data_IF_951766804858
#
_entry.id   IF_951766804858
#
_cell.length_a   1.000
_cell.length_b   1.000
_cell.length_c   1.000
_cell.angle_alpha   90.00
_cell.angle_beta   90.00
_cell.angle_gamma   90.00
#
_symmetry.space_group_name_H-M   'P 1'
#
loop_
_entity.id
_entity.type
_entity.pdbx_description
1 polymer ?
#
# COMPACT_ATOMS: atom_id res chain seq x y z
N UNK A 1 60.67 -42.95 -30.95
CA UNK A 1 60.29 -42.77 -29.71
C UNK A 1 58.71 -43.57 -28.98
N UNK A 2 58.90 -44.54 -28.64
CA UNK A 2 57.74 -45.51 -28.47
C UNK A 2 56.42 -44.57 -28.05
N UNK A 3 55.47 -44.34 -28.09
CA UNK A 3 54.17 -43.72 -27.83
C UNK A 3 53.76 -44.74 -26.46
N UNK A 4 53.67 -44.71 -25.16
CA UNK A 4 53.20 -45.42 -24.50
C UNK A 4 51.67 -45.26 -24.92
N UNK A 5 50.52 -46.32 -25.43
CA UNK A 5 49.30 -46.43 -25.52
C UNK A 5 48.50 -46.32 -24.05
N UNK A 6 48.61 -45.01 -23.58
CA UNK A 6 47.56 -45.48 -22.90
C UNK A 6 46.34 -45.90 -22.52
N UNK A 7 45.83 -47.00 -21.86
CA UNK A 7 44.88 -47.54 -21.45
C UNK A 7 43.46 -46.75 -20.65
N UNK A 8 43.26 -46.24 -21.09
CA UNK A 8 41.47 -45.54 -20.98
C UNK A 8 40.90 -46.31 -20.46
N UNK A 9 40.86 -46.41 -19.21
CA UNK A 9 39.45 -47.39 -18.49
C UNK A 9 38.23 -46.49 -18.69
N UNK A 10 37.27 -47.64 -19.18
CA UNK A 10 36.27 -46.93 -19.67
C UNK A 10 35.10 -46.08 -18.62
N UNK A 11 35.59 -47.14 -17.46
CA UNK A 11 34.94 -47.07 -16.35
C UNK A 11 35.44 -45.29 -15.16
N UNK A 12 36.74 -45.35 -15.74
CA UNK A 12 37.35 -43.79 -15.34
C UNK A 12 36.47 -42.48 -16.21
N UNK A 13 36.49 -42.83 -17.24
CA UNK A 13 35.85 -41.76 -18.19
C UNK A 13 34.16 -41.63 -17.84
N UNK A 14 33.65 -42.33 -17.52
CA UNK A 14 32.01 -43.05 -16.69
C UNK A 14 31.90 -42.16 -15.76
N UNK A 15 32.92 -42.01 -14.59
CA UNK A 15 33.04 -41.77 -13.37
C UNK A 15 33.56 -40.07 -13.51
N UNK A 16 34.15 -39.72 -14.35
CA UNK A 16 34.24 -38.17 -14.60
C UNK A 16 33.32 -37.55 -15.54
N UNK A 17 32.49 -38.12 -16.57
CA UNK A 17 31.34 -37.84 -16.38
C UNK A 17 30.28 -37.80 -16.04
N UNK A 18 29.91 -38.43 -14.84
CA UNK A 18 28.86 -38.54 -13.76
C UNK A 18 29.03 -37.89 -13.08
N UNK A 19 30.79 -37.55 -12.87
CA UNK A 19 31.08 -36.47 -11.49
C UNK A 19 30.69 -34.89 -11.91
N UNK A 20 31.54 -34.76 -13.46
CA UNK A 20 31.04 -33.38 -13.96
C UNK A 20 29.58 -33.14 -13.92
N UNK A 21 28.88 -34.19 -14.48
CA UNK A 21 27.19 -33.83 -14.98
C UNK A 21 26.48 -32.91 -12.96
N UNK A 22 27.40 -34.11 -11.88
CA UNK A 22 26.34 -33.91 -11.17
C UNK A 22 26.71 -32.42 -10.08
N UNK A 23 28.48 -31.74 -10.55
CA UNK A 23 28.48 -30.96 -10.10
C UNK A 23 28.12 -30.17 -11.00
N UNK A 24 28.04 -29.68 -11.75
CA UNK A 24 26.46 -28.94 -13.17
C UNK A 24 25.32 -28.59 -12.57
N UNK A 25 25.13 -29.82 -12.14
CA UNK A 25 23.04 -29.83 -11.60
C UNK A 25 23.17 -28.87 -10.39
N UNK A 26 24.58 -29.14 -9.39
CA UNK A 26 24.72 -28.55 -8.05
C UNK A 26 25.32 -27.13 -8.12
N UNK A 27 25.75 -26.31 -9.52
CA UNK A 27 26.07 -25.19 -9.50
C UNK A 27 24.68 -24.57 -10.31
N UNK A 28 23.41 -25.59 -10.97
CA UNK A 28 22.00 -24.79 -11.02
C UNK A 28 21.02 -24.72 -10.25
N UNK A 29 21.47 -25.79 -9.03
CA UNK A 29 20.18 -25.55 -7.89
C UNK A 29 20.03 -24.08 -6.99
N UNK A 30 21.16 -23.86 -6.63
CA UNK A 30 21.31 -22.67 -6.05
C UNK A 30 20.79 -21.56 -7.20
N UNK A 31 20.88 -21.29 -8.29
CA UNK A 31 20.71 -20.52 -9.50
C UNK A 31 19.29 -20.15 -9.21
N UNK A 32 18.69 -21.54 -9.32
CA UNK A 32 17.21 -21.67 -9.29
C UNK A 32 16.65 -21.20 -8.01
N UNK A 33 17.36 -21.74 -6.72
CA UNK A 33 16.83 -20.95 -5.98
C UNK A 33 16.90 -19.58 -4.89
N UNK A 34 17.73 -19.39 -5.87
CA UNK A 34 17.85 -17.59 -5.73
C UNK A 34 16.53 -16.56 -6.34
N UNK A 35 16.59 -17.50 -7.82
CA UNK A 35 15.24 -16.99 -8.89
C UNK A 35 14.11 -17.39 -7.94
N UNK A 36 13.38 -18.54 -7.42
CA UNK A 36 12.85 -18.66 -6.59
C UNK A 36 12.35 -17.94 -5.18
N UNK A 37 13.42 -17.21 -4.07
CA UNK A 37 13.15 -16.28 -3.68
C UNK A 37 12.70 -15.41 -4.08
N UNK A 38 13.19 -14.70 -5.07
CA UNK A 38 12.98 -13.66 -5.94
C UNK A 38 11.66 -13.51 -6.36
N UNK A 39 11.26 -14.66 -6.55
CA UNK A 39 9.99 -14.84 -7.15
C UNK A 39 8.83 -14.55 -6.33
N UNK A 40 9.22 -15.24 -5.15
CA UNK A 40 8.37 -15.06 -3.88
C UNK A 40 7.98 -14.20 -3.31
N UNK A 41 9.15 -13.47 -3.08
CA UNK A 41 9.14 -11.87 -2.90
C UNK A 41 8.49 -11.24 -4.03
N UNK A 42 8.50 -11.40 -5.08
CA UNK A 42 7.68 -10.12 -5.52
C UNK A 42 6.33 -10.78 -6.05
N UNK A 43 5.94 -11.89 -5.28
CA UNK A 43 4.48 -12.47 -5.12
C UNK A 43 3.72 -11.73 -3.94
N UNK A 44 4.62 -11.88 -2.99
CA UNK A 44 3.84 -10.89 -1.40
C UNK A 44 4.07 -9.82 -1.89
N UNK A 45 4.63 -8.84 -2.46
CA UNK A 45 4.85 -7.75 -2.66
C UNK A 45 3.30 -7.68 -3.70
N UNK A 46 2.88 -8.35 -5.00
CA UNK A 46 2.47 -8.09 -5.61
C UNK A 46 0.76 -8.21 -4.58
N UNK A 47 0.89 -9.15 -3.79
CA UNK A 47 -0.08 -9.65 -3.08
C UNK A 47 -0.52 -8.68 -1.97
N UNK A 48 0.69 -7.98 -1.49
CA UNK A 48 0.29 -6.53 -0.57
C UNK A 48 -0.45 -5.60 -1.52
N UNK A 49 -0.06 -5.28 -2.34
CA UNK A 49 -0.54 -4.15 -3.31
C UNK A 49 -1.92 -4.44 -3.74
N UNK A 50 -2.15 -5.59 -4.15
CA UNK A 50 -3.65 -5.85 -4.30
C UNK A 50 -4.59 -5.89 -3.24
N UNK A 51 -3.80 -6.31 -2.23
CA UNK A 51 -4.89 -6.50 -0.87
C UNK A 51 -5.19 -4.73 -0.65
N UNK A 52 -4.01 -3.88 -0.61
CA UNK A 52 -4.62 -2.00 -0.37
C UNK A 52 -5.12 -1.47 -1.35
N UNK A 53 -4.87 -1.96 -2.70
CA UNK A 53 -5.96 -2.02 -3.73
C UNK A 53 -7.00 -2.18 -3.59
N UNK A 54 -7.45 -3.21 -3.02
CA UNK A 54 -8.70 -4.13 -2.62
C UNK A 54 -9.63 -3.47 -1.45
N UNK A 55 -8.79 -2.91 -0.22
CA UNK A 55 -8.84 -1.68 0.53
C UNK A 55 -9.74 -0.55 0.33
N UNK A 56 -8.66 0.06 -0.61
CA UNK A 56 -8.92 1.45 -0.82
C UNK A 56 -10.49 1.40 -2.01
N UNK A 57 -10.83 0.10 -2.55
CA UNK A 57 -11.43 0.25 -3.62
C UNK A 57 -12.77 0.15 -2.57
N UNK A 58 -13.03 -0.92 -1.61
CA UNK A 58 -14.24 -1.29 -0.77
C UNK A 58 -14.41 0.26 -0.34
N UNK A 59 -13.39 0.63 0.33
CA UNK A 59 -13.42 2.39 1.04
C UNK A 59 -14.21 3.08 -0.06
N UNK A 60 -13.61 3.59 -1.09
CA UNK A 60 -14.21 4.30 -2.29
C UNK A 60 -15.52 3.65 -2.54
N UNK A 61 -16.38 2.27 -2.54
CA UNK A 61 -17.44 1.77 -2.72
C UNK A 61 -18.45 2.69 -1.75
N UNK A 62 -18.31 2.83 -0.53
CA UNK A 62 -18.68 2.92 0.98
C UNK A 62 -19.03 4.84 0.90
N UNK A 63 -17.80 5.54 0.38
CA UNK A 63 -18.30 6.80 -0.02
C UNK A 63 -18.90 7.18 -1.10
N UNK A 64 -18.83 5.95 -2.06
CA UNK A 64 -19.81 6.10 -2.88
C UNK A 64 -21.52 6.03 -2.98
N UNK A 65 -21.63 4.99 -2.12
CA UNK A 65 -22.88 4.98 -1.46
C UNK A 65 -23.93 6.42 -0.69
N UNK A 66 -22.58 6.54 -0.20
CA UNK A 66 -23.11 7.47 0.46
C UNK A 66 -23.35 8.97 -0.29
N UNK A 67 -22.55 9.33 -1.46
CA UNK A 67 -22.65 10.23 -2.61
C UNK A 67 -24.17 10.37 -3.31
N UNK A 68 -24.98 11.35 -2.96
CA UNK A 68 -26.36 11.41 -3.39
C UNK A 68 -27.22 11.21 -2.64
N UNK A 69 -26.91 10.35 -1.45
CA UNK A 69 -27.89 10.61 -0.81
C UNK A 69 -28.43 11.63 0.15
N UNK A 70 -29.70 12.13 0.77
CA UNK A 70 -29.94 13.36 0.78
C UNK A 70 -29.25 14.22 2.17
N UNK A 71 -28.32 13.36 3.04
CA UNK A 71 -28.09 13.74 3.86
C UNK A 71 -26.40 14.27 3.41
N UNK A 72 -25.88 13.84 2.52
CA UNK A 72 -25.04 13.63 1.50
C UNK A 72 -25.38 15.51 1.08
N UNK A 73 -25.70 15.26 0.22
CA UNK A 73 -26.50 16.60 -0.39
C UNK A 73 -26.57 18.01 0.32
N UNK A 74 -27.25 17.78 1.56
CA UNK A 74 -27.38 18.34 2.43
C UNK A 74 -26.35 19.11 3.01
N UNK A 75 -25.51 17.93 3.68
CA UNK A 75 -24.03 18.30 4.17
C UNK A 75 -23.37 19.54 3.50
N UNK A 76 -23.08 18.81 2.10
CA UNK A 76 -22.55 19.38 0.85
C UNK A 76 -23.10 20.99 0.56
N UNK A 77 -24.14 20.89 0.42
CA UNK A 77 -25.05 22.53 0.28
C UNK A 77 -25.03 23.55 1.13
N UNK A 78 -25.02 22.66 2.60
CA UNK A 78 -24.85 23.24 3.44
C UNK A 78 -23.18 24.14 3.71
N UNK A 79 -22.29 23.20 3.26
CA UNK A 79 -20.72 23.79 3.16
C UNK A 79 -20.23 24.40 2.60
N UNK A 80 -20.29 23.96 0.38
CA UNK A 80 -20.33 24.73 -0.09
C UNK A 80 -20.81 26.04 -1.23
N UNK A 81 -22.24 25.69 -0.15
CA UNK A 81 -23.23 26.71 -0.91
C UNK A 81 -24.14 27.52 0.26
N UNK A 82 -23.79 27.53 1.54
CA UNK A 82 -24.02 28.34 2.71
C UNK A 82 -25.48 27.97 2.22
N UNK A 83 -26.29 26.74 2.28
CA UNK A 83 -27.63 26.68 1.97
C UNK A 83 -28.09 26.58 3.82
N UNK A 84 -29.16 27.51 3.75
CA UNK A 84 -29.46 27.14 5.41
C UNK A 84 -31.17 26.41 5.32
N UNK A 85 -31.49 25.88 6.52
CA UNK A 85 -32.87 26.01 6.17
C UNK A 85 -33.91 26.91 6.68
N UNK A 86 -35.08 26.84 6.38
CA UNK A 86 -35.87 28.04 6.33
C UNK A 86 -35.81 28.13 8.18
N UNK A 87 -35.12 29.38 8.35
CA UNK A 87 -35.56 29.89 9.53
C UNK A 87 -34.20 29.37 10.79
N UNK A 88 -33.48 29.27 9.94
CA UNK A 88 -31.91 28.98 10.49
C UNK A 88 -30.61 29.98 10.28
N UNK A 89 -30.15 30.77 11.59
CA UNK A 89 -29.16 31.73 11.49
C UNK A 89 -28.01 31.02 11.02
N UNK A 90 -27.20 31.72 10.18
CA UNK A 90 -26.06 31.10 10.11
C UNK A 90 -24.84 32.60 10.63
N UNK A 91 -24.40 31.95 11.55
CA UNK A 91 -23.07 33.16 12.03
C UNK A 91 -21.83 33.13 11.34
N UNK A 92 -21.51 33.80 10.36
CA UNK A 92 -20.91 34.05 9.92
C UNK A 92 -19.64 34.60 10.54
N UNK A 93 -18.88 33.94 11.78
CA UNK A 93 -17.90 34.23 12.18
C UNK A 93 -16.83 34.73 11.69
N UNK A 94 -16.33 36.08 11.40
CA UNK A 94 -15.75 36.65 10.70
C UNK A 94 -14.01 37.17 12.26
N UNK A 95 -13.03 36.89 11.55
CA UNK A 95 -12.07 37.06 12.47
C UNK A 95 -11.85 36.47 13.93
N UNK A 96 -11.93 35.15 14.06
CA UNK A 96 -11.31 34.34 15.46
C UNK A 96 -10.25 35.01 16.18
N UNK A 97 -9.78 35.78 15.51
CA UNK A 97 -8.34 36.73 15.79
C UNK A 97 -8.44 37.96 16.84
N UNK A 98 -9.40 38.05 17.10
CA UNK A 98 -9.81 39.86 17.19
C UNK A 98 -10.67 39.45 18.09
N UNK A 99 -11.27 38.64 18.70
CA UNK A 99 -12.03 38.30 20.22
C UNK A 99 -11.14 38.20 21.31
N UNK A 100 -10.15 39.26 21.71
CA UNK A 100 -9.81 39.06 23.02
C UNK A 100 -10.79 40.02 24.01
N UNK A 101 -11.44 38.39 24.66
CA UNK A 101 -11.86 39.05 26.13
C UNK A 101 -12.16 40.52 26.22
N UNK A 102 -13.41 41.81 25.96
CA UNK A 102 -13.23 42.64 26.76
C UNK A 102 -15.03 41.93 27.29
N UNK A 103 -14.85 41.20 28.36
CA UNK A 103 -16.13 41.00 29.17
C UNK A 103 -16.14 41.61 30.20
N UNK A 104 -16.21 43.51 30.55
CA UNK A 104 -16.17 43.98 31.18
C UNK A 104 -18.25 44.20 31.46
N UNK A 105 -18.49 43.15 32.01
CA UNK A 105 -19.50 43.20 32.56
C UNK A 105 -19.64 44.57 33.51
N UNK A 106 -20.39 45.65 33.64
CA UNK A 106 -21.10 46.86 34.21
C UNK A 106 -22.59 46.08 35.21
N UNK A 107 -21.93 45.44 35.61
CA UNK A 107 -23.38 44.97 36.74
C UNK A 107 -24.02 46.05 37.71
N UNK A 108 -24.93 46.49 37.20
CA UNK A 108 -25.77 47.44 37.90
C UNK A 108 -26.16 46.82 39.16
N UNK A 109 -25.40 46.62 39.99
CA UNK A 109 -26.39 46.93 41.20
C UNK A 109 -26.68 47.95 41.44
N UNK A 110 -27.87 48.71 41.91
CA UNK A 110 -28.37 48.60 43.82
C UNK A 110 -27.45 49.61 44.64
N UNK A 111 -27.76 50.96 43.85
CA UNK A 111 -27.96 51.72 45.14
C UNK A 111 -28.89 52.73 44.95
#
# INVERSE_FOLDING_TARGET
MASKKKRIRPFRVLAMLMGAGMLAMLMRFPAKAVSLERQQAQLVEAAQAYGEAQNANNRLKGQLAEIGTKEFVERTARRDYGYCWYGEIIYQVGNLDEIEQQLEFDVYGQD
#
